data_IF_682758765101
#
_entry.id   IF_682758765101
#
_cell.length_a   1.000
_cell.length_b   1.000
_cell.length_c   1.000
_cell.angle_alpha   90.00
_cell.angle_beta   90.00
_cell.angle_gamma   90.00
#
_symmetry.space_group_name_H-M   'P 1'
#
loop_
_entity.id
_entity.type
_entity.pdbx_description
1 polymer ?
#
# COMPACT_ATOMS: atom_id res chain seq x y z
N UNK A 1 -35.43 25.53 -55.46
CA UNK A 1 -35.67 25.04 -54.48
C UNK A 1 -35.62 23.94 -53.77
N UNK A 2 -34.62 23.04 -52.89
CA UNK A 2 -33.99 21.64 -53.50
C UNK A 2 -32.92 21.35 -53.78
N UNK A 3 -32.16 21.98 -52.72
CA UNK A 3 -30.77 21.03 -51.52
C UNK A 3 -30.34 20.21 -51.94
N UNK A 4 -28.83 19.75 -52.39
CA UNK A 4 -28.19 19.29 -52.37
C UNK A 4 -27.59 18.22 -51.03
N UNK A 5 -27.41 17.11 -50.92
CA UNK A 5 -27.37 15.93 -49.89
C UNK A 5 -25.66 16.79 -49.87
N UNK A 6 -24.80 17.39 -49.02
CA UNK A 6 -23.56 16.89 -48.71
C UNK A 6 -23.40 16.10 -48.06
N UNK A 7 -22.43 15.11 -48.23
CA UNK A 7 -22.22 14.06 -47.36
C UNK A 7 -21.28 14.02 -46.29
N UNK A 8 -20.75 14.64 -45.81
CA UNK A 8 -19.78 15.37 -44.53
C UNK A 8 -19.29 14.00 -44.02
N UNK A 9 -18.63 13.43 -44.62
CA UNK A 9 -17.76 11.95 -43.52
C UNK A 9 -16.88 12.76 -43.24
N UNK A 10 -17.12 12.68 -41.99
CA UNK A 10 -16.60 12.97 -40.45
C UNK A 10 -15.68 11.61 -40.31
N UNK A 11 -14.62 11.65 -40.63
CA UNK A 11 -13.47 10.87 -40.11
C UNK A 11 -12.87 11.73 -39.03
N UNK A 12 -13.14 11.25 -37.99
CA UNK A 12 -12.76 11.39 -36.34
C UNK A 12 -11.54 10.78 -36.43
N UNK A 13 -10.53 11.17 -36.76
CA UNK A 13 -9.21 10.18 -36.15
C UNK A 13 -9.27 10.54 -34.67
N UNK A 14 -9.26 9.41 -34.38
CA UNK A 14 -8.77 8.74 -32.89
C UNK A 14 -7.26 9.30 -33.20
N UNK A 15 -6.84 10.11 -32.67
CA UNK A 15 -5.41 10.00 -32.01
C UNK A 15 -5.97 8.75 -30.89
N UNK A 16 -5.69 7.63 -31.13
CA UNK A 16 -5.13 7.16 -30.18
C UNK A 16 -3.28 7.13 -29.35
N UNK A 17 -3.77 8.66 -28.37
CA UNK A 17 -3.07 8.79 -27.48
C UNK A 17 -2.58 7.31 -26.73
N UNK A 18 -1.64 6.47 -26.85
CA UNK A 18 -1.68 5.56 -26.28
C UNK A 18 -1.72 6.32 -24.81
N UNK A 19 -2.52 5.94 -23.67
CA UNK A 19 -2.56 6.34 -22.61
C UNK A 19 -1.99 5.50 -21.71
N UNK A 20 -0.30 6.04 -21.76
CA UNK A 20 1.09 5.53 -20.91
C UNK A 20 0.85 6.10 -19.36
N UNK A 21 -0.03 5.13 -18.86
CA UNK A 21 -0.22 5.22 -17.29
C UNK A 21 0.68 5.09 -16.65
N UNK A 22 1.58 6.01 -16.56
CA UNK A 22 2.72 6.38 -15.63
C UNK A 22 2.01 6.56 -14.29
N UNK A 23 2.42 6.45 -12.98
CA UNK A 23 1.29 7.11 -11.81
C UNK A 23 2.85 7.46 -10.98
N UNK A 24 2.43 9.23 -10.03
CA UNK A 24 4.01 9.39 -9.48
C UNK A 24 3.68 8.51 -8.09
N UNK A 25 4.13 7.86 -7.43
CA UNK A 25 4.81 7.13 -6.20
C UNK A 25 5.89 7.97 -5.48
N UNK A 26 5.46 8.37 -4.10
CA UNK A 26 5.96 9.21 -2.93
C UNK A 26 6.70 7.73 -2.45
N UNK A 27 8.43 8.06 -2.76
CA UNK A 27 8.98 7.10 -2.19
C UNK A 27 10.08 7.53 -0.94
N UNK A 28 10.33 6.33 0.18
CA UNK A 28 10.93 6.44 1.49
C UNK A 28 10.37 7.77 1.65
N UNK A 29 8.47 7.87 1.90
CA UNK A 29 7.70 8.63 2.31
C UNK A 29 7.97 8.79 4.18
N UNK A 30 7.58 7.52 4.28
CA UNK A 30 7.51 8.06 6.05
C UNK A 30 9.16 8.17 6.64
N UNK A 31 10.46 8.36 5.66
CA UNK A 31 11.83 8.35 6.14
C UNK A 31 11.96 9.56 5.94
N UNK A 32 11.36 10.46 4.94
CA UNK A 32 11.96 11.65 4.52
C UNK A 32 13.30 12.00 4.63
N UNK A 33 14.16 11.46 3.84
CA UNK A 33 15.73 11.67 3.89
C UNK A 33 15.70 12.81 3.28
N UNK A 34 16.92 13.54 4.02
CA UNK A 34 17.75 14.99 3.89
C UNK A 34 19.29 14.61 2.74
N UNK A 35 19.18 13.51 2.60
CA UNK A 35 20.15 13.17 1.43
C UNK A 35 20.75 11.94 1.15
N UNK A 36 20.89 11.90 -0.13
CA UNK A 36 20.36 10.00 -1.28
C UNK A 36 21.51 9.92 -2.30
N UNK A 37 22.12 8.81 -2.51
CA UNK A 37 22.84 8.75 -3.32
C UNK A 37 21.87 7.97 -4.20
N UNK A 38 22.41 8.48 -5.66
CA UNK A 38 21.62 7.84 -6.34
C UNK A 38 22.86 7.36 -7.65
N UNK A 39 22.61 6.52 -8.48
CA UNK A 39 23.54 5.76 -9.42
C UNK A 39 22.49 4.65 -10.36
N UNK A 40 23.23 4.34 -11.59
CA UNK A 40 22.37 3.43 -12.30
C UNK A 40 22.86 2.47 -11.99
N UNK A 41 21.25 1.45 -12.02
CA UNK A 41 21.61 0.12 -12.03
C UNK A 41 21.85 -1.03 -14.00
N UNK A 42 20.90 -0.73 -14.45
CA UNK A 42 20.81 -0.98 -15.44
C UNK A 42 20.29 0.66 -16.68
N UNK A 43 20.76 0.17 -17.95
CA UNK A 43 20.58 1.38 -18.97
C UNK A 43 21.26 2.59 -18.53
N UNK A 44 20.38 4.11 -18.40
CA UNK A 44 21.19 5.46 -18.24
C UNK A 44 19.99 6.76 -18.41
N UNK A 45 20.42 7.49 -17.77
CA UNK A 45 19.96 8.74 -17.44
C UNK A 45 20.35 10.29 -17.63
N UNK A 46 19.43 10.88 -17.78
CA UNK A 46 20.03 12.42 -18.06
C UNK A 46 19.56 12.94 -16.39
N UNK A 47 20.82 13.58 -15.66
CA UNK A 47 19.96 14.23 -14.42
C UNK A 47 20.26 15.54 -14.82
N UNK A 48 18.74 16.32 -14.95
CA UNK A 48 18.75 17.96 -14.96
C UNK A 48 17.81 18.32 -13.66
N UNK A 49 18.67 19.70 -13.50
CA UNK A 49 18.18 20.67 -12.13
C UNK A 49 17.28 21.68 -13.06
N UNK A 50 16.56 21.94 -12.46
CA UNK A 50 15.26 23.36 -12.92
C UNK A 50 15.21 23.52 -14.51
N UNK A 51 15.46 22.19 -15.25
CA UNK A 51 14.79 22.34 -16.58
C UNK A 51 16.08 21.81 -17.29
N UNK A 52 17.81 22.48 -16.96
CA UNK A 52 18.59 22.27 -17.70
C UNK A 52 19.29 20.84 -17.48
N UNK A 53 19.90 20.11 -18.36
CA UNK A 53 20.77 18.68 -18.30
C UNK A 53 22.12 18.95 -17.56
N UNK A 54 22.42 18.67 -16.43
CA UNK A 54 23.44 18.67 -15.47
C UNK A 54 24.70 17.61 -16.17
N UNK A 55 24.53 16.56 -16.18
CA UNK A 55 25.19 15.17 -16.23
C UNK A 55 23.80 14.34 -17.19
N UNK A 56 25.04 13.49 -17.54
CA UNK A 56 24.26 11.97 -17.98
C UNK A 56 24.81 10.97 -16.76
N UNK A 57 23.66 10.40 -16.17
CA UNK A 57 24.61 9.26 -15.70
C UNK A 57 24.56 7.70 -16.26
N UNK A 58 25.55 7.29 -16.35
CA UNK A 58 25.94 6.06 -16.83
C UNK A 58 26.07 4.77 -15.96
N UNK A 59 26.29 3.15 -16.32
CA UNK A 59 27.13 2.85 -15.03
C UNK A 59 28.20 3.18 -14.49
N UNK A 60 28.04 2.94 -13.23
CA UNK A 60 29.73 3.21 -12.20
C UNK A 60 29.82 5.03 -11.72
N UNK A 61 28.38 5.38 -12.67
CA UNK A 61 28.49 7.17 -12.23
C UNK A 61 27.48 6.91 -10.86
N UNK A 62 27.90 8.20 -10.24
CA UNK A 62 26.93 8.34 -8.90
C UNK A 62 26.65 9.63 -8.86
N UNK A 63 25.72 10.08 -8.31
CA UNK A 63 25.63 11.52 -7.46
C UNK A 63 24.89 11.69 -6.36
N UNK A 64 24.98 12.41 -5.57
CA UNK A 64 24.28 12.74 -4.43
C UNK A 64 23.68 13.96 -4.30
N UNK A 65 22.55 14.22 -3.96
CA UNK A 65 21.65 14.91 -3.54
C UNK A 65 21.51 15.48 -2.70
N UNK A 66 21.17 16.50 -1.43
CA UNK A 66 21.17 16.92 -0.70
C UNK A 66 20.16 18.18 -0.34
N UNK A 67 19.40 17.89 0.46
CA UNK A 67 18.37 19.11 1.04
C UNK A 67 19.04 20.31 1.62
N UNK A 68 19.37 21.50 0.86
CA UNK A 68 19.74 22.95 1.49
C UNK A 68 18.42 24.15 1.47
N UNK A 69 18.38 23.68 2.17
CA UNK A 69 16.75 24.75 2.71
C UNK A 69 15.67 24.67 2.12
N UNK A 70 15.52 25.20 0.79
CA UNK A 70 14.08 25.15 -0.20
C UNK A 70 14.76 24.43 -1.36
N UNK A 71 15.95 24.26 -1.76
CA UNK A 71 17.05 23.90 -2.82
C UNK A 71 17.69 22.47 -2.34
N UNK A 72 18.11 22.13 -3.37
CA UNK A 72 18.57 20.96 -3.59
C UNK A 72 20.57 21.14 -4.20
N UNK A 73 21.18 20.53 -3.58
CA UNK A 73 22.84 20.71 -3.69
C UNK A 73 22.72 19.43 -4.36
N UNK A 74 23.52 19.30 -5.64
CA UNK A 74 23.70 18.31 -6.59
C UNK A 74 25.11 18.17 -6.35
N UNK A 75 25.70 17.20 -5.70
CA UNK A 75 27.39 16.83 -6.48
C UNK A 75 27.33 15.52 -6.81
N UNK A 76 28.56 15.33 -8.06
CA UNK A 76 28.63 14.24 -8.37
C UNK A 76 30.66 14.00 -8.73
N UNK A 77 31.06 13.22 -7.83
CA UNK A 77 32.51 12.75 -7.64
C UNK A 77 32.92 13.53 -7.36
N UNK A 78 32.50 13.98 -5.87
CA UNK A 78 32.78 15.05 -5.04
C UNK A 78 32.49 16.76 -5.52
N UNK A 79 32.27 16.91 -6.73
CA UNK A 79 32.09 18.22 -6.85
C UNK A 79 30.60 18.44 -7.02
N UNK A 80 30.68 19.99 -6.77
CA UNK A 80 28.74 20.85 -7.08
C UNK A 80 28.45 20.57 -8.13
N UNK A 81 27.78 20.53 -8.53
CA UNK A 81 27.21 20.55 -10.03
C UNK A 81 26.07 21.93 -9.62
N UNK A 82 25.81 22.67 -9.09
CA UNK A 82 24.80 23.18 -8.39
C UNK A 82 23.99 23.49 -7.56
N UNK A 83 23.00 24.10 -7.22
CA UNK A 83 21.81 24.43 -6.24
C UNK A 83 20.76 24.50 -7.29
N UNK A 84 19.71 23.77 -7.34
CA UNK A 84 18.15 23.40 -8.02
C UNK A 84 16.82 23.29 -6.72
N UNK A 85 15.67 24.32 -7.24
CA UNK A 85 14.68 23.98 -6.75
C UNK A 85 13.73 22.51 -7.10
N UNK A 86 14.67 21.44 -8.07
CA UNK A 86 13.80 20.61 -8.80
C UNK A 86 15.24 19.76 -9.53
N UNK A 87 15.38 18.82 -9.07
CA UNK A 87 16.33 17.52 -9.59
C UNK A 87 15.38 16.26 -9.93
N UNK A 88 15.56 15.94 -11.70
CA UNK A 88 14.41 14.79 -11.98
C UNK A 88 15.72 14.21 -12.42
N UNK A 89 15.92 12.91 -12.70
CA UNK A 89 16.53 11.62 -13.50
C UNK A 89 15.51 11.29 -14.32
N UNK A 90 15.94 11.47 -15.52
CA UNK A 90 14.89 11.46 -16.76
C UNK A 90 15.85 9.81 -17.73
N UNK A 91 15.17 8.59 -17.46
CA UNK A 91 15.25 7.70 -18.20
C UNK A 91 15.91 7.88 -20.19
N UNK A 92 16.98 7.44 -20.55
CA UNK A 92 17.81 7.32 -21.52
C UNK A 92 16.71 6.46 -22.64
N UNK A 93 16.59 5.23 -21.67
CA UNK A 93 15.93 3.93 -22.74
C UNK A 93 14.61 3.60 -21.82
N UNK A 94 14.18 2.41 -22.50
CA UNK A 94 13.14 1.68 -21.86
C UNK A 94 13.80 0.64 -21.05
N UNK A 95 13.23 0.15 -19.18
CA UNK A 95 13.41 -0.61 -18.97
C UNK A 95 14.91 -0.61 -17.81
N UNK A 96 15.56 1.08 -18.47
CA UNK A 96 16.33 1.66 -17.20
C UNK A 96 15.80 1.49 -15.74
N UNK A 97 16.40 1.56 -15.17
CA UNK A 97 16.45 1.22 -13.32
C UNK A 97 17.63 2.18 -12.76
N UNK A 98 17.33 3.07 -11.78
CA UNK A 98 18.18 3.40 -10.74
C UNK A 98 18.30 3.40 -9.45
N UNK A 99 19.26 2.82 -8.82
CA UNK A 99 19.53 2.27 -7.26
C UNK A 99 19.33 4.42 -6.79
N UNK A 100 18.97 3.61 -5.37
CA UNK A 100 18.52 4.99 -4.62
C UNK A 100 19.12 4.23 -3.17
N UNK A 101 19.82 5.28 -2.45
CA UNK A 101 20.01 4.77 -0.77
C UNK A 101 20.37 5.95 -0.39
N UNK A 102 19.01 6.04 0.74
CA UNK A 102 19.12 6.98 1.90
C UNK A 102 20.38 7.14 2.19
N UNK A 103 21.65 8.55 2.35
CA UNK A 103 22.56 8.40 3.55
C UNK A 103 22.28 8.79 4.94
N UNK A 104 20.77 10.10 5.02
CA UNK A 104 20.71 10.61 6.21
C UNK A 104 18.79 10.50 5.97
N UNK A 105 18.06 9.80 7.07
CA UNK A 105 18.72 8.41 7.67
C UNK A 105 19.76 7.29 7.11
N UNK A 106 20.51 6.77 7.48
CA UNK A 106 20.81 5.79 6.56
C UNK A 106 19.71 4.37 6.36
N UNK A 107 19.44 4.50 4.84
CA UNK A 107 18.79 3.14 4.49
C UNK A 107 19.40 2.39 3.38
N UNK A 108 18.87 1.24 3.67
CA UNK A 108 19.62 -0.23 2.24
C UNK A 108 18.89 0.69 1.01
N UNK A 109 20.13 0.20 -0.09
CA UNK A 109 19.86 0.49 -1.24
C UNK A 109 18.98 -0.16 -1.50
N UNK A 110 18.00 0.97 -2.62
CA UNK A 110 16.71 0.16 -3.42
C UNK A 110 17.47 0.31 -4.86
N UNK A 111 16.36 -0.79 -5.67
CA UNK A 111 16.44 -0.51 -7.37
C UNK A 111 14.92 -0.24 -7.56
N UNK A 112 14.48 0.96 -8.43
CA UNK A 112 13.52 1.68 -8.92
C UNK A 112 13.55 1.42 -10.63
N UNK A 113 12.58 1.47 -11.59
CA UNK A 113 12.27 1.28 -12.60
C UNK A 113 11.72 3.49 -13.36
N UNK A 114 12.04 3.10 -14.28
CA UNK A 114 11.86 4.53 -14.80
C UNK A 114 12.35 6.17 -14.02
N UNK A 115 11.61 6.82 -13.60
CA UNK A 115 12.32 8.19 -13.90
C UNK A 115 11.91 8.67 -12.09
N UNK A 116 12.93 9.37 -11.46
CA UNK A 116 12.98 9.77 -10.45
C UNK A 116 12.90 11.50 -10.84
N UNK A 117 12.14 11.87 -9.64
CA UNK A 117 11.53 13.70 -9.41
C UNK A 117 12.22 13.49 -7.88
N UNK A 118 12.91 15.04 -7.47
CA UNK A 118 13.04 15.30 -6.17
C UNK A 118 12.95 16.72 -5.89
N UNK A 119 12.11 17.02 -4.74
CA UNK A 119 12.10 18.53 -4.28
C UNK A 119 12.39 18.64 -3.09
N UNK A 120 12.57 19.73 -2.14
CA UNK A 120 12.68 20.06 -1.49
C UNK A 120 11.26 20.10 -0.41
N UNK A 121 11.01 19.73 0.82
CA UNK A 121 9.56 19.88 1.47
C UNK A 121 10.19 19.64 3.14
N UNK A 122 9.70 20.71 3.62
CA UNK A 122 10.23 21.26 5.21
C UNK A 122 11.55 20.83 5.44
N UNK A 123 12.88 20.88 4.28
CA UNK A 123 14.23 20.32 4.90
C UNK A 123 14.19 19.16 4.74
N UNK A 124 13.90 18.68 4.11
CA UNK A 124 13.80 17.04 4.07
C UNK A 124 13.37 17.12 2.06
N UNK A 125 14.27 16.08 1.56
CA UNK A 125 13.54 15.05 0.24
C UNK A 125 12.45 15.13 0.35
N UNK A 126 11.82 15.30 -0.74
CA UNK A 126 10.68 14.39 -1.55
C UNK A 126 11.25 14.10 -2.72
N UNK A 127 11.12 12.37 -2.62
CA UNK A 127 10.81 11.95 -3.55
C UNK A 127 10.11 10.84 -4.15
N UNK A 128 9.74 11.23 -5.79
CA UNK A 128 8.62 10.97 -6.70
C UNK A 128 9.39 9.67 -7.49
N UNK A 129 8.94 8.65 -7.29
CA UNK A 129 9.04 8.15 -8.71
C UNK A 129 7.65 7.72 -9.80
N UNK A 130 8.30 8.17 -10.84
CA UNK A 130 7.64 8.49 -11.96
C UNK A 130 7.47 7.06 -12.68
N UNK A 131 6.77 5.99 -12.39
CA UNK A 131 7.01 4.81 -12.82
C UNK A 131 5.45 4.34 -13.19
N UNK A 132 5.92 3.22 -14.62
CA UNK A 132 4.67 2.73 -15.52
C UNK A 132 3.83 1.77 -14.81
N UNK A 133 2.52 2.01 -14.66
CA UNK A 133 1.46 1.42 -13.47
C UNK A 133 1.92 -0.33 -13.56
N UNK A 134 2.33 -0.90 -14.77
CA UNK A 134 3.18 -2.23 -14.56
C UNK A 134 4.12 -2.18 -13.84
N UNK A 135 5.16 -2.01 -14.15
CA UNK A 135 5.88 -2.09 -13.18
C UNK A 135 5.92 -1.68 -11.87
N UNK A 136 5.35 -0.86 -11.70
CA UNK A 136 4.84 -0.27 -10.08
C UNK A 136 3.88 -1.91 -9.57
N UNK A 137 3.45 -2.39 -10.96
CA UNK A 137 2.27 -3.70 -10.35
C UNK A 137 3.04 -4.73 -9.94
N UNK A 138 4.24 -4.89 -10.44
CA UNK A 138 5.27 -6.03 -10.56
C UNK A 138 6.08 -5.46 -9.24
N UNK A 139 6.29 -4.42 -8.97
CA UNK A 139 7.22 -3.75 -7.93
C UNK A 139 6.18 -4.79 -5.89
N UNK A 140 4.97 -4.11 -6.32
CA UNK A 140 3.92 -4.17 -4.98
C UNK A 140 4.02 -5.95 -5.04
N UNK A 141 3.41 -6.84 -6.17
CA UNK A 141 3.04 -7.76 -6.21
C UNK A 141 4.49 -8.96 -5.37
N UNK A 142 5.72 -8.24 -5.49
CA UNK A 142 6.87 -8.74 -4.93
C UNK A 142 6.48 -8.56 -3.37
N UNK A 143 6.62 -7.30 -3.08
CA UNK A 143 6.19 -6.46 -2.38
C UNK A 143 5.38 -7.11 -1.15
N UNK A 144 4.37 -7.19 -1.37
CA UNK A 144 3.46 -7.84 -0.55
C UNK A 144 3.28 -9.21 -0.31
N UNK A 145 3.82 -10.07 -1.62
CA UNK A 145 3.16 -11.70 -1.80
C UNK A 145 4.68 -11.81 -1.29
N UNK A 146 5.54 -11.85 -1.41
CA UNK A 146 6.83 -12.66 -1.56
C UNK A 146 7.42 -12.86 -3.02
N UNK A 147 8.53 -14.24 -2.97
CA UNK A 147 8.51 -14.70 -4.14
C UNK A 147 8.54 -16.12 -4.45
N UNK A 148 7.54 -16.31 -3.44
CA UNK A 148 7.61 -17.76 -3.47
C UNK A 148 5.78 -18.50 -3.36
N UNK A 149 5.21 -17.79 -4.12
CA UNK A 149 3.90 -18.01 -4.21
C UNK A 149 3.69 -18.70 -6.01
N UNK A 150 2.44 -19.41 -5.88
CA UNK A 150 1.95 -19.57 -7.17
C UNK A 150 1.96 -18.35 -7.98
N UNK A 151 1.80 -19.30 -9.39
CA UNK A 151 1.59 -18.09 -10.59
C UNK A 151 -0.02 -17.42 -10.55
N UNK A 152 -0.85 -18.44 -10.62
CA UNK A 152 -2.31 -17.71 -10.43
C UNK A 152 -2.80 -16.86 -8.98
N UNK A 153 -1.85 -17.11 -7.93
CA UNK A 153 -2.05 -16.04 -7.33
C UNK A 153 -0.96 -14.89 -7.21
N UNK A 154 -0.35 -14.95 -8.04
CA UNK A 154 0.41 -13.52 -8.62
C UNK A 154 -0.31 -12.70 -9.68
N UNK A 155 -1.67 -13.00 -10.45
CA UNK A 155 -2.42 -12.81 -11.56
C UNK A 155 -3.27 -12.12 -10.16
N UNK A 156 -3.58 -12.68 -9.25
CA UNK A 156 -4.98 -12.34 -8.55
C UNK A 156 -4.79 -11.02 -7.65
N UNK A 157 -3.04 -10.89 -7.00
CA UNK A 157 -2.59 -10.03 -6.42
C UNK A 157 -1.95 -8.94 -7.56
N UNK A 158 -1.97 -9.09 -8.57
CA UNK A 158 -1.55 -7.75 -9.78
C UNK A 158 -2.89 -7.11 -10.01
N UNK A 159 -4.06 -8.02 -10.27
CA UNK A 159 -5.48 -7.60 -10.31
C UNK A 159 -5.96 -6.71 -9.55
N UNK A 160 -5.67 -6.80 -7.98
CA UNK A 160 -5.95 -6.46 -6.92
C UNK A 160 -5.75 -5.26 -6.71
N UNK A 161 -3.98 -5.32 -7.00
CA UNK A 161 -3.22 -4.39 -6.93
C UNK A 161 -3.63 -3.03 -7.74
N UNK A 162 -3.42 -3.23 -9.11
CA UNK A 162 -4.04 -2.38 -9.83
C UNK A 162 -5.39 -1.61 -9.91
N UNK A 163 -6.19 -2.51 -9.46
CA UNK A 163 -7.54 -2.05 -9.22
C UNK A 163 -7.34 -1.31 -8.14
N UNK A 164 -6.84 -1.52 -7.22
CA UNK A 164 -6.43 -0.56 -5.66
C UNK A 164 -6.08 1.02 -6.49
N UNK A 165 -4.78 0.43 -7.40
CA UNK A 165 -4.21 1.87 -7.12
C UNK A 165 -4.50 2.89 -8.29
N UNK A 166 -5.77 2.44 -9.25
CA UNK A 166 -6.15 3.30 -10.23
C UNK A 166 -7.30 4.05 -9.19
N UNK A 167 -8.33 3.01 -8.16
CA UNK A 167 -9.15 3.74 -7.35
C UNK A 167 -8.51 4.89 -6.65
N UNK A 168 -7.95 5.20 -6.28
CA UNK A 168 -6.64 5.84 -5.07
C UNK A 168 -5.83 6.30 -5.84
N UNK A 169 -6.05 7.23 -6.98
CA UNK A 169 -4.93 7.76 -7.51
C UNK A 169 -4.91 9.47 -7.09
N UNK A 170 -6.10 9.32 -6.39
CA UNK A 170 -5.93 11.03 -5.65
C UNK A 170 -5.40 10.66 -3.78
N UNK A 171 -5.22 10.01 -3.82
CA UNK A 171 -5.21 9.59 -2.23
C UNK A 171 -4.24 10.57 -1.29
N UNK A 172 -3.04 10.82 -2.21
CA UNK A 172 -1.83 11.79 -2.20
C UNK A 172 -1.63 13.10 -2.54
N UNK A 173 -2.87 13.16 -3.93
CA UNK A 173 -2.54 14.51 -4.35
C UNK A 173 -2.31 15.25 -3.26
N UNK A 174 -2.46 15.82 -2.50
CA UNK A 174 -2.26 17.41 -1.50
C UNK A 174 -0.48 17.33 -0.65
N UNK A 175 0.23 16.21 -1.46
CA UNK A 175 1.53 15.87 -1.30
C UNK A 175 2.60 15.85 -2.91
N UNK A 176 1.64 16.03 -3.88
CA UNK A 176 1.93 16.37 -5.27
C UNK A 176 2.04 14.63 -5.73
N UNK A 177 1.90 13.67 -5.62
CA UNK A 177 1.88 12.61 -6.04
C UNK A 177 0.60 11.80 -5.78
N UNK A 178 0.66 10.30 -6.30
CA UNK A 178 -0.11 9.56 -6.58
C UNK A 178 -0.83 8.58 -4.87
N UNK A 179 -0.05 8.22 -4.74
CA UNK A 179 0.31 6.89 -3.67
C UNK A 179 1.71 6.94 -3.23
N UNK A 180 1.49 6.56 -2.06
CA UNK A 180 3.13 6.18 -1.29
C UNK A 180 3.32 4.65 -1.27
N UNK A 181 4.72 4.56 -0.82
CA UNK A 181 5.59 3.55 -0.78
C UNK A 181 4.98 2.36 0.34
N UNK A 182 4.19 2.80 1.26
CA UNK A 182 3.89 1.96 2.33
C UNK A 182 2.36 1.55 2.78
N UNK A 183 2.05 0.75 3.72
CA UNK A 183 0.85 0.27 4.31
C UNK A 183 -0.89 1.10 3.75
N UNK A 184 -0.26 2.45 4.24
CA UNK A 184 -1.10 3.44 3.92
C UNK A 184 -1.60 3.76 2.46
N UNK A 185 -0.90 3.19 1.40
CA UNK A 185 -0.98 2.22 0.09
C UNK A 185 -1.16 1.20 -0.10
N UNK A 186 -0.06 0.94 -0.65
CA UNK A 186 1.08 -0.77 -0.89
C UNK A 186 1.97 -0.56 -1.27
N UNK A 187 2.75 -1.53 -0.25
CA UNK A 187 4.35 -1.77 -0.32
C UNK A 187 4.58 -1.66 -1.70
N UNK A 188 5.50 -0.64 -1.77
CA UNK A 188 6.29 -0.97 -3.02
C UNK A 188 7.60 -0.75 -2.72
N UNK A 189 8.56 -1.46 -2.81
CA UNK A 189 10.01 -1.70 -3.25
C UNK A 189 11.04 -1.08 -4.23
N UNK A 190 10.20 -0.80 -5.12
CA UNK A 190 10.95 -0.63 -6.10
C UNK A 190 10.79 -1.67 -7.71
N UNK A 191 12.01 -1.97 -8.30
CA UNK A 191 11.55 -3.05 -8.99
C UNK A 191 11.24 -4.61 -8.65
N UNK A 192 10.45 -5.77 -8.70
CA UNK A 192 10.45 -6.92 -8.91
C UNK A 192 11.65 -7.98 -9.52
N UNK A 193 12.35 -8.38 -8.67
CA UNK A 193 14.01 -9.18 -9.42
C UNK A 193 13.97 -10.35 -8.79
N UNK A 194 12.63 -10.85 -7.38
CA UNK A 194 12.94 -12.47 -7.08
C UNK A 194 12.49 -13.21 -7.49
N UNK A 195 11.47 -13.33 -8.15
CA UNK A 195 10.95 -14.63 -8.99
C UNK A 195 10.12 -13.33 -10.49
N UNK A 196 10.78 -14.14 -11.83
CA UNK A 196 10.20 -13.89 -13.07
C UNK A 196 8.69 -13.88 -13.20
N UNK A 197 8.11 -15.20 -12.80
CA UNK A 197 6.69 -15.53 -12.93
C UNK A 197 6.00 -14.42 -12.35
N UNK A 198 6.31 -13.39 -11.53
CA UNK A 198 5.92 -12.04 -11.15
C UNK A 198 5.16 -10.98 -12.30
N UNK A 199 6.25 -11.07 -13.12
CA UNK A 199 5.90 -9.96 -14.18
C UNK A 199 5.24 -11.04 -15.22
N UNK A 200 5.51 -12.64 -15.28
CA UNK A 200 4.83 -13.23 -16.58
C UNK A 200 3.22 -12.76 -15.66
N UNK A 201 3.11 -13.15 -14.78
CA UNK A 201 1.49 -12.89 -14.26
C UNK A 201 0.83 -10.98 -14.27
N UNK A 202 1.65 -10.35 -13.55
CA UNK A 202 1.27 -9.06 -14.12
C UNK A 202 0.91 -8.48 -15.91
N UNK A 203 1.69 -9.22 -16.70
CA UNK A 203 1.55 -9.49 -18.23
C UNK A 203 0.70 -9.62 -18.34
N UNK A 204 0.29 -11.34 -18.01
CA UNK A 204 -0.76 -11.88 -18.37
C UNK A 204 -2.05 -11.42 -18.18
N UNK A 205 -2.31 -10.51 -17.17
CA UNK A 205 -3.23 -9.60 -16.51
C UNK A 205 -3.57 -8.13 -17.07
N UNK A 206 -2.55 -7.74 -17.67
CA UNK A 206 -2.20 -6.02 -18.18
C UNK A 206 -3.60 -5.76 -18.55
N UNK A 207 -3.82 -4.89 -17.86
CA UNK A 207 -5.17 -3.49 -18.34
C UNK A 207 -6.15 -4.60 -17.16
N UNK A 208 -6.48 -5.84 -16.73
CA UNK A 208 -7.34 -6.46 -16.17
C UNK A 208 -7.34 -5.88 -15.16
N UNK A 209 -8.84 -4.86 -14.42
CA UNK A 209 -9.73 -4.35 -13.21
C UNK A 209 -11.04 -4.51 -12.54
N UNK A 210 -10.54 -4.79 -11.49
CA UNK A 210 -12.11 -5.02 -11.01
C UNK A 210 -13.20 -3.85 -11.07
N UNK A 211 -14.48 -3.95 -11.56
CA UNK A 211 -15.44 -2.69 -11.63
C UNK A 211 -16.72 -3.71 -11.00
N UNK A 212 -17.74 -2.85 -10.29
CA UNK A 212 -18.80 -2.96 -9.27
C UNK A 212 -19.77 -2.91 -10.95
N UNK A 213 -21.05 -3.18 -10.32
CA UNK A 213 -22.16 -2.95 -11.51
C UNK A 213 -22.61 -2.00 -12.24
N UNK A 214 -22.29 -0.80 -11.67
CA UNK A 214 -22.17 0.66 -12.33
C UNK A 214 -20.69 0.70 -12.84
N UNK A 215 -20.02 0.32 -13.39
CA UNK A 215 -18.51 0.18 -13.95
C UNK A 215 -17.79 1.22 -13.55
N UNK A 216 -18.17 1.45 -12.16
CA UNK A 216 -16.93 1.94 -11.18
C UNK A 216 -15.71 0.97 -10.46
N UNK A 217 -14.46 1.24 -10.65
CA UNK A 217 -13.39 0.61 -10.01
C UNK A 217 -14.15 0.90 -8.81
N UNK A 218 -13.74 -1.04 -8.07
CA UNK A 218 -13.91 -1.23 -7.04
C UNK A 218 -12.78 -0.43 -5.88
N UNK A 219 -13.09 -0.71 -4.23
CA UNK A 219 -12.07 -0.19 -3.46
C UNK A 219 -11.59 -2.16 -3.12
N UNK A 220 -10.48 -1.91 -4.39
CA UNK A 220 -10.06 -3.75 -4.03
C UNK A 220 -8.93 -3.62 -2.93
N UNK A 221 -9.21 -3.40 -1.51
CA UNK A 221 -8.54 -4.24 -0.37
C UNK A 221 -8.22 -5.64 0.18
N UNK A 222 -7.60 -6.08 0.43
CA UNK A 222 -6.53 -6.91 1.05
C UNK A 222 -6.03 -6.88 2.17
N UNK A 223 -5.62 -8.30 3.14
CA UNK A 223 -5.07 -8.28 4.32
C UNK A 223 -4.54 -9.90 3.90
N UNK A 224 -3.77 -10.01 5.31
CA UNK A 224 -2.77 -11.12 5.17
C UNK A 224 -3.92 -12.37 5.15
N UNK A 225 -4.33 -12.71 6.59
CA UNK A 225 -5.28 -14.14 7.10
C UNK A 225 -6.42 -13.36 7.72
N UNK A 226 -7.94 -13.95 7.04
CA UNK A 226 -9.13 -13.53 7.41
C UNK A 226 -9.79 -13.78 8.76
N UNK A 227 -9.04 -15.16 9.29
CA UNK A 227 -9.40 -15.50 10.41
C UNK A 227 -10.47 -16.56 10.65
N UNK A 228 -10.48 -17.08 9.14
CA UNK A 228 -11.76 -18.21 8.78
C UNK A 228 -12.90 -17.32 8.36
N UNK A 229 -13.29 -15.83 8.21
CA UNK A 229 -14.02 -15.12 7.83
C UNK A 229 -13.78 -13.82 7.35
N UNK A 230 -14.06 -13.53 6.60
CA UNK A 230 -14.33 -11.72 6.34
C UNK A 230 -14.70 -11.05 6.97
N UNK A 231 -14.95 -9.85 6.61
CA UNK A 231 -15.08 -8.55 7.50
C UNK A 231 -16.24 -7.40 6.50
N UNK A 232 -17.53 -7.06 6.85
CA UNK A 232 -18.34 -6.32 6.70
C UNK A 232 -17.40 -5.12 6.16
N UNK A 233 -17.54 -4.14 5.61
CA UNK A 233 -16.41 -3.00 5.24
C UNK A 233 -16.98 -2.07 6.69
N UNK A 234 -18.20 -1.98 6.93
CA UNK A 234 -18.84 -0.89 8.16
C UNK A 234 -18.32 -1.88 9.35
N UNK A 235 -18.25 -2.52 9.79
CA UNK A 235 -17.55 -3.39 10.72
C UNK A 235 -16.05 -2.92 11.06
N UNK A 236 -15.18 -2.53 10.18
CA UNK A 236 -14.06 -2.32 9.98
C UNK A 236 -13.47 -0.92 10.00
N UNK A 237 -15.04 0.17 9.20
CA UNK A 237 -14.46 1.30 8.69
C UNK A 237 -16.10 1.62 9.38
N UNK A 238 -16.52 2.34 8.21
CA UNK A 238 -17.95 3.44 8.63
C UNK A 238 -19.11 3.26 7.79
N UNK A 239 -19.06 2.88 6.53
CA UNK A 239 -19.66 2.38 5.41
C UNK A 239 -19.72 1.29 4.97
N UNK A 240 -20.90 1.12 4.38
CA UNK A 240 -21.70 -0.49 4.22
C UNK A 240 -20.98 -0.54 2.32
N UNK A 241 -20.32 -1.15 2.22
CA UNK A 241 -19.99 -1.52 0.67
C UNK A 241 -20.60 -2.66 0.08
N UNK A 242 -21.48 -2.51 -1.12
CA UNK A 242 -21.74 -3.79 -1.64
C UNK A 242 -20.86 -5.24 -1.89
N UNK A 243 -19.74 -4.58 -2.26
CA UNK A 243 -18.90 -6.22 -2.71
C UNK A 243 -18.35 -6.45 -1.86
N UNK A 244 -18.19 -5.43 -0.66
CA UNK A 244 -17.16 -5.66 0.86
C UNK A 244 -17.87 -6.26 1.82
N UNK A 245 -18.64 -7.33 1.85
CA UNK A 245 -19.20 -8.46 3.05
C UNK A 245 -18.44 -9.44 2.87
N UNK A 246 -18.61 -9.84 4.56
CA UNK A 246 -18.26 -10.61 5.42
C UNK A 246 -18.61 -12.22 4.44
N UNK A 247 -17.65 -13.20 4.09
CA UNK A 247 -17.77 -14.24 3.79
C UNK A 247 -17.26 -15.61 3.99
N UNK A 248 -17.02 -16.69 4.83
CA UNK A 248 -16.44 -17.53 5.07
C UNK A 248 -15.66 -17.58 4.47
N UNK A 249 -14.22 -17.82 4.96
CA UNK A 249 -12.95 -18.48 4.59
C UNK A 249 -12.20 -19.58 4.64
N UNK A 250 -12.69 -20.89 4.67
CA UNK A 250 -12.23 -21.80 4.72
C UNK A 250 -10.70 -22.08 4.68
N UNK A 251 -9.82 -21.84 3.66
CA UNK A 251 -8.14 -21.42 3.10
C UNK A 251 -7.84 -20.81 3.49
N UNK A 252 -8.21 -19.84 4.45
CA UNK A 252 -6.98 -19.15 5.79
C UNK A 252 -6.91 -20.00 7.18
N UNK A 253 -7.09 -21.09 7.14
CA UNK A 253 -7.51 -21.64 8.61
C UNK A 253 -6.42 -22.40 8.82
N UNK A 254 -5.96 -22.80 7.77
CA UNK A 254 -4.33 -23.62 8.11
C UNK A 254 -3.02 -22.91 7.73
N UNK A 255 -2.86 -21.84 7.38
CA UNK A 255 -2.10 -20.40 7.19
C UNK A 255 -1.61 -19.81 8.55
N UNK A 256 0.00 -19.86 8.01
CA UNK A 256 1.05 -19.42 9.30
C UNK A 256 0.23 -18.28 9.97
N UNK A 257 -0.56 -17.40 9.63
CA UNK A 257 -1.14 -15.89 10.38
C UNK A 257 -2.36 -16.27 10.88
N UNK A 258 -2.87 -17.30 11.39
CA UNK A 258 -4.25 -17.68 11.04
C UNK A 258 -4.55 -17.62 12.48
N UNK A 259 -3.43 -18.09 13.52
CA UNK A 259 -3.60 -17.75 15.12
C UNK A 259 -2.92 -16.75 15.87
N UNK A 260 -2.89 -16.31 16.86
CA UNK A 260 -2.57 -14.86 17.79
C UNK A 260 -2.89 -15.16 19.42
N UNK A 261 -2.45 -14.79 20.30
CA UNK A 261 -2.03 -14.43 21.32
C UNK A 261 -1.52 -13.32 22.03
N UNK A 262 -2.26 -12.35 22.85
CA UNK A 262 -1.22 -11.68 23.42
C UNK A 262 -2.09 -11.40 25.02
N UNK A 263 -1.20 -10.49 25.62
CA UNK A 263 -2.25 -10.81 27.03
C UNK A 263 -1.60 -8.76 27.95
N UNK A 264 -2.92 -8.13 28.27
CA UNK A 264 -2.93 -6.70 28.96
C UNK A 264 -2.69 -6.96 30.28
N UNK A 265 -2.37 -6.27 30.96
CA UNK A 265 -2.52 -5.88 32.53
C UNK A 265 -3.80 -5.31 32.83
N UNK A 266 -4.60 -5.99 33.89
CA UNK A 266 -6.21 -5.98 33.86
C UNK A 266 -6.31 -4.41 34.36
N UNK A 267 -5.44 -3.88 34.91
CA UNK A 267 -5.80 -2.65 35.53
C UNK A 267 -5.92 -1.32 34.46
N UNK A 268 -4.55 -1.69 33.45
CA UNK A 268 -4.86 -0.83 32.26
C UNK A 268 -5.83 -1.06 31.50
N UNK A 269 -5.88 -2.55 31.10
CA UNK A 269 -7.47 -2.47 30.34
C UNK A 269 -8.76 -1.89 30.76
N UNK A 270 -9.20 -2.32 32.06
CA UNK A 270 -10.05 -1.38 32.94
C UNK A 270 -10.22 -0.20 32.66
N UNK A 271 -8.92 0.58 33.03
CA UNK A 271 -8.51 1.95 32.54
C UNK A 271 -8.68 2.52 31.35
N UNK A 272 -8.77 1.80 30.67
CA UNK A 272 -8.56 2.14 29.32
C UNK A 272 -10.12 2.52 28.88
N UNK A 273 -10.79 1.09 29.10
CA UNK A 273 -12.81 0.95 29.20
C UNK A 273 -12.90 2.45 29.56
N UNK A 274 -12.98 2.48 30.83
CA UNK A 274 -13.26 3.14 31.62
C UNK A 274 -12.99 5.18 31.35
N UNK A 275 -11.29 5.24 30.68
CA UNK A 275 -11.14 6.94 30.39
C UNK A 275 -11.91 6.85 29.03
N UNK A 276 -11.71 6.03 27.64
CA UNK A 276 -11.75 6.20 26.67
C UNK A 276 -13.15 6.28 26.34
N UNK A 277 -14.24 5.28 27.18
CA UNK A 277 -15.52 5.38 26.35
C UNK A 277 -16.63 5.11 27.64
N UNK A 278 -15.98 5.70 29.03
CA UNK A 278 -17.03 5.77 30.16
C UNK A 278 -17.48 4.96 30.78
N UNK A 279 -17.15 3.14 30.28
CA UNK A 279 -17.82 1.92 30.17
C UNK A 279 -17.30 1.55 31.84
N UNK A 280 -18.85 1.53 32.62
CA UNK A 280 -19.23 1.17 34.22
C UNK A 280 -18.23 0.04 34.45
N UNK A 281 -16.90 -0.32 34.35
CA UNK A 281 -16.45 -1.00 34.84
C UNK A 281 -16.56 -1.35 36.98
N UNK A 282 -17.17 -0.48 37.52
CA UNK A 282 -17.57 -0.83 38.80
C UNK A 282 -18.72 -1.46 38.89
N UNK A 283 -19.71 -1.80 38.31
CA UNK A 283 -20.50 -2.14 38.10
C UNK A 283 -20.27 -4.11 37.70
N UNK A 284 -20.96 -4.76 38.36
CA UNK A 284 -20.26 -6.52 37.93
C UNK A 284 -20.68 -6.97 36.61
N UNK A 285 -21.79 -6.75 36.26
CA UNK A 285 -21.93 -7.34 34.84
C UNK A 285 -21.09 -6.74 33.68
N UNK A 286 -20.53 -5.70 33.30
CA UNK A 286 -20.09 -4.82 32.91
C UNK A 286 -18.76 -5.26 33.11
N UNK A 287 -18.63 -5.55 34.48
CA UNK A 287 -16.29 -5.53 34.42
C UNK A 287 -16.63 -7.76 34.18
N UNK A 288 -17.54 -8.20 34.35
CA UNK A 288 -17.55 -9.34 33.57
C UNK A 288 -17.42 -9.48 31.99
N UNK A 289 -18.62 -8.57 31.77
CA UNK A 289 -17.88 -8.87 30.17
C UNK A 289 -16.98 -8.27 29.72
N UNK A 290 -16.67 -7.22 30.24
CA UNK A 290 -15.09 -6.92 30.06
C UNK A 290 -13.71 -8.00 30.21
N UNK A 291 -13.75 -8.61 30.82
CA UNK A 291 -12.92 -9.63 31.24
C UNK A 291 -13.45 -10.74 31.07
N UNK A 292 -14.62 -11.42 30.22
CA UNK A 292 -14.92 -12.57 29.76
C UNK A 292 -15.72 -12.18 28.46
N UNK A 293 -14.84 -12.18 26.92
CA UNK A 293 -15.54 -11.79 26.08
C UNK A 293 -15.72 -13.24 24.74
N UNK A 294 -16.48 -13.60 24.71
CA UNK A 294 -16.18 -15.18 23.37
C UNK A 294 -17.41 -15.05 22.30
N UNK A 295 -17.37 -14.21 21.96
CA UNK A 295 -18.57 -14.04 21.07
C UNK A 295 -18.79 -15.38 20.12
N UNK A 296 -19.57 -15.98 19.82
CA UNK A 296 -19.94 -17.36 18.77
C UNK A 296 -19.66 -17.06 17.10
N UNK A 297 -19.54 -15.75 16.54
CA UNK A 297 -19.43 -14.85 15.28
C UNK A 297 -18.34 -13.74 15.66
N UNK A 298 -17.91 -13.34 14.61
CA UNK A 298 -17.02 -12.43 14.68
C UNK A 298 -18.38 -10.89 14.79
N UNK A 299 -17.40 -10.32 15.70
CA UNK A 299 -18.10 -8.98 15.87
C UNK A 299 -17.84 -7.49 15.87
N UNK A 300 -18.45 -6.22 15.71
CA UNK A 300 -17.91 -5.01 15.22
C UNK A 300 -17.37 -4.74 16.62
N UNK A 301 -18.34 -5.11 17.63
CA UNK A 301 -18.35 -4.58 19.09
C UNK A 301 -17.74 -5.54 20.38
N UNK A 302 -17.54 -4.54 20.78
CA UNK A 302 -17.15 -5.53 22.46
C UNK A 302 -18.58 -5.80 23.16
N UNK A 303 -19.65 -5.03 23.20
CA UNK A 303 -20.71 -4.83 24.08
C UNK A 303 -21.75 -4.64 22.92
N UNK A 304 -23.20 -5.11 23.12
CA UNK A 304 -24.57 -4.44 22.80
C UNK A 304 -25.42 -3.43 22.89
N UNK A 305 -24.52 -3.06 24.39
CA UNK A 305 -25.53 -1.94 24.77
C UNK A 305 -24.53 -0.84 25.19
N UNK A 306 -25.08 0.39 25.27
CA UNK A 306 -23.78 1.28 25.54
C UNK A 306 -23.31 1.35 26.83
N UNK A 307 -21.97 1.73 26.95
CA UNK A 307 -21.39 3.00 25.16
C UNK A 307 -21.08 1.89 24.90
N UNK A 308 -21.11 1.74 23.30
CA UNK A 308 -20.54 1.05 22.28
C UNK A 308 -18.97 1.29 22.02
N UNK A 309 -18.49 -0.04 22.09
CA UNK A 309 -16.42 -0.02 22.21
C UNK A 309 -16.69 -0.55 20.73
N UNK A 310 -15.80 0.06 19.52
CA UNK A 310 -15.78 -0.70 18.67
C UNK A 310 -14.37 -1.42 18.79
N UNK A 311 -14.63 -2.70 18.19
CA UNK A 311 -13.16 -3.62 17.99
C UNK A 311 -12.06 -3.39 17.48
N UNK A 312 -12.06 -2.50 16.34
CA UNK A 312 -11.66 -1.71 15.62
C UNK A 312 -10.84 -1.01 16.83
N UNK A 313 -10.71 0.02 17.33
CA UNK A 313 -10.21 0.82 18.33
C UNK A 313 -9.45 0.29 19.02
N UNK A 314 -9.98 -0.78 19.91
CA UNK A 314 -9.05 -1.89 20.67
C UNK A 314 -8.03 -2.28 19.99
N UNK A 315 -8.27 -2.71 18.51
CA UNK A 315 -6.82 -3.55 17.74
C UNK A 315 -6.07 -2.17 17.39
N UNK A 316 -6.51 -0.90 17.09
CA UNK A 316 -5.72 0.21 17.04
C UNK A 316 -4.49 0.84 18.11
N UNK A 317 -5.62 0.77 18.90
CA UNK A 317 -4.84 1.41 20.73
C UNK A 317 -3.68 0.45 20.79
N UNK A 318 -3.68 -1.04 21.04
CA UNK A 318 -3.20 -1.94 21.28
C UNK A 318 -2.53 -2.78 20.48
N UNK A 319 -2.65 -2.12 19.14
CA UNK A 319 -2.22 -2.90 18.11
C UNK A 319 -1.60 -4.43 17.90
N UNK A 320 -3.00 -5.00 18.41
CA UNK A 320 -4.05 -6.36 17.47
C UNK A 320 -3.60 -6.17 16.47
N UNK A 321 -3.35 -7.84 16.17
CA UNK A 321 -3.09 -8.29 14.91
C UNK A 321 -4.73 -8.19 14.18
N UNK A 322 -5.65 -8.28 14.73
CA UNK A 322 -7.44 -8.18 14.25
C UNK A 322 -8.04 -7.90 15.08
N UNK A 323 -9.78 -7.72 14.77
CA UNK A 323 -10.65 -7.32 15.43
C UNK A 323 -11.21 -9.36 15.69
N UNK A 324 -10.62 -10.00 15.51
CA UNK A 324 -11.39 -11.78 15.81
C UNK A 324 -10.36 -12.29 16.72
N UNK A 325 -11.09 -11.90 17.82
CA UNK A 325 -10.50 -12.81 19.26
C UNK A 325 -11.56 -13.35 20.31
N UNK A 326 -10.86 -13.56 21.28
CA UNK A 326 -11.81 -13.25 22.72
C UNK A 326 -10.88 -13.13 24.15
N UNK A 327 -11.57 -12.85 24.68
CA UNK A 327 -11.19 -12.33 25.94
C UNK A 327 -11.05 -13.14 27.14
N UNK A 328 -9.81 -13.37 28.54
CA UNK A 328 -10.23 -13.84 29.25
C UNK A 328 -9.25 -13.53 30.45
N UNK A 329 -10.05 -12.92 31.52
CA UNK A 329 -9.13 -12.82 32.24
C UNK A 329 -8.87 -13.81 33.04
N UNK A 330 -7.55 -13.81 33.73
CA UNK A 330 -6.35 -14.63 34.50
C UNK A 330 -5.58 -13.50 35.30
N UNK A 331 -5.32 -14.01 36.50
CA UNK A 331 -4.50 -13.55 37.38
C UNK A 331 -4.36 -11.84 37.52
N UNK A 332 -3.88 -11.25 37.50
CA UNK A 332 -3.10 -9.93 37.08
C UNK A 332 -3.31 -9.53 36.23
N UNK A 333 -3.83 -10.26 34.66
CA UNK A 333 -3.46 -10.38 33.12
C UNK A 333 -5.14 -10.24 32.59
N UNK A 334 -5.27 -9.84 31.44
CA UNK A 334 -6.30 -10.23 30.43
C UNK A 334 -5.96 -10.37 29.57
N UNK A 335 -6.09 -11.90 28.97
CA UNK A 335 -5.58 -12.31 27.90
C UNK A 335 -6.46 -12.50 26.76
N UNK A 336 -5.68 -12.26 25.48
CA UNK A 336 -6.69 -12.15 24.26
C UNK A 336 -6.39 -13.07 23.56
N UNK A 337 -7.30 -14.50 22.75
CA UNK A 337 -6.74 -15.06 21.75
C UNK A 337 -7.50 -15.00 20.48
N UNK A 338 -6.89 -14.71 19.65
CA UNK A 338 -7.09 -13.58 18.38
C UNK A 338 -7.38 -15.07 17.06
N UNK A 339 -7.82 -14.32 16.14
CA UNK A 339 -8.22 -15.17 14.77
C UNK A 339 -7.58 -13.93 13.77
N UNK A 340 -6.22 -14.79 12.60
CA UNK A 340 -6.31 -13.93 11.52
C UNK A 340 -5.03 -12.31 11.45
N UNK A 341 -4.75 -11.98 10.64
CA UNK A 341 -4.05 -10.63 10.66
C UNK A 341 -4.39 -9.40 9.41
N UNK A 342 -4.88 -8.59 10.27
CA UNK A 342 -4.82 -7.22 9.10
C UNK A 342 -6.38 -6.66 9.43
N UNK A 343 -7.22 -5.77 8.34
CA UNK A 343 -8.08 -5.59 8.63
C UNK A 343 -9.83 -6.56 8.66
N UNK A 344 -9.52 -7.91 7.90
CA UNK A 344 -10.36 -8.66 7.56
C UNK A 344 -11.28 -8.15 6.61
N UNK A 345 -11.04 -6.99 6.16
CA UNK A 345 -11.81 -6.86 4.61
C UNK A 345 -11.61 -7.04 3.52
N UNK A 346 -12.19 -7.48 2.33
CA UNK A 346 -11.88 -7.68 0.64
C UNK A 346 -11.17 -9.19 1.01
N UNK A 347 -9.85 -9.38 -0.28
CA UNK A 347 -9.34 -10.42 -0.43
C UNK A 347 -8.34 -10.95 0.82
N UNK A 348 -8.34 -12.10 1.79
CA UNK A 348 -7.14 -13.19 2.54
C UNK A 348 -6.33 -13.12 1.55
N UNK A 349 -4.95 -12.78 1.62
CA UNK A 349 -3.97 -12.92 0.76
C UNK A 349 -3.88 -14.78 0.71
N UNK A 350 -3.84 -15.08 2.34
CA UNK A 350 -3.36 -16.78 2.54
C UNK A 350 -4.83 -17.42 2.30
N UNK A 351 -6.05 -17.16 2.27
CA UNK A 351 -6.84 -17.53 1.50
C UNK A 351 -6.86 -17.74 -0.04
N UNK A 352 -6.37 -17.07 -0.74
CA UNK A 352 -6.03 -17.07 -2.09
C UNK A 352 -5.18 -17.64 -2.43
N UNK A 353 -4.17 -17.64 -1.75
CA UNK A 353 -3.16 -18.50 -1.99
C UNK A 353 -3.17 -19.82 -2.11
N UNK A 354 -3.52 -20.32 -1.08
CA UNK A 354 -4.36 -21.44 -0.59
C UNK A 354 -5.46 -21.95 -1.60
N UNK A 355 -5.99 -21.44 -1.83
CA UNK A 355 -7.11 -21.44 -3.17
C UNK A 355 -6.39 -21.62 -4.16
N UNK A 356 -5.33 -20.54 -4.90
CA UNK A 356 -4.51 -21.41 -6.14
C UNK A 356 -3.72 -22.44 -5.64
N UNK A 357 -3.30 -23.10 -4.95
CA UNK A 357 -2.74 -23.92 -5.05
C UNK A 357 -3.45 -25.62 -5.03
N UNK A 358 -5.19 -25.34 -4.80
CA UNK A 358 -5.39 -26.13 -4.46
C UNK A 358 -6.48 -26.53 -6.08
N UNK A 359 -6.03 -25.36 -7.00
CA UNK A 359 -6.46 -25.51 -8.32
C UNK A 359 -8.23 -25.12 -8.61
#
# INVERSE_FOLDING_TARGET
>A
MRIGIFIISLFYSLQLSAYREVIDIGIMWGNRPSSILLSVDKGGYSLNGDGAELSKLIEDQTCVVTCDGAQLEVTSGGKSLGKFYQVKLIRNSWGSQFNLKSLAPAIEKRTYPDQLYITALSGRLKLVNNVYLEHYIAGVVEAESGTKQGYEYYKVQAVIARTYALSNLGKFKEHGFNLCDRVQSQVFKGVSKGNPEIIRAVTATRGLVIVDSDINLIQAVFHSNSGGQTVNSEDAWSQPVRYLRSVPDTFSRDMPHYTWSTFIDKNKWLDYLQKKYKYPVDDSAYLQQALFFNPPERRGTLCDTKPYIPLKDIRKDWDLKSTYFTIRSEGEYVYFEGKGFGHGVGLSQEGAMRMAEAG
#
